data_IF_883196953621
#
_entry.id   IF_883196953621
#
_cell.length_a   1.000
_cell.length_b   1.000
_cell.length_c   1.000
_cell.angle_alpha   90.00
_cell.angle_beta   90.00
_cell.angle_gamma   90.00
#
_symmetry.space_group_name_H-M   'P 1'
#
loop_
_entity.id
_entity.type
_entity.pdbx_description
1 polymer ?
#
# COMPACT_ATOMS: atom_id res chain seq x y z
N UNK A 1 -49.85 60.42 16.28
CA UNK A 1 -48.74 60.32 15.59
C UNK A 1 -47.69 58.94 16.07
N UNK A 2 -48.21 58.25 15.43
CA UNK A 2 -47.15 57.64 14.08
C UNK A 2 -45.34 57.54 14.34
N UNK A 3 -45.11 56.38 14.16
CA UNK A 3 -44.01 55.95 13.78
C UNK A 3 -44.01 54.09 13.22
N UNK A 4 -44.47 53.93 12.22
CA UNK A 4 -44.31 52.42 11.83
C UNK A 4 -42.63 51.92 11.79
N UNK A 5 -42.08 51.03 11.99
CA UNK A 5 -40.91 49.99 11.92
C UNK A 5 -41.77 49.15 11.50
N UNK A 6 -41.04 49.49 9.89
CA UNK A 6 -40.88 48.17 8.81
C UNK A 6 -40.40 47.13 9.39
N UNK A 7 -40.22 46.31 9.15
CA UNK A 7 -39.96 44.52 9.03
C UNK A 7 -40.09 44.59 7.69
N UNK A 8 -38.40 44.31 7.00
CA UNK A 8 -38.17 43.28 5.87
C UNK A 8 -38.48 42.12 6.03
N UNK A 9 -39.24 41.62 5.59
CA UNK A 9 -39.42 40.04 5.38
C UNK A 9 -38.55 39.60 4.15
N UNK A 10 -36.96 39.59 4.16
CA UNK A 10 -36.20 39.31 3.19
C UNK A 10 -36.87 37.83 2.68
N UNK A 11 -37.77 37.14 1.80
CA UNK A 11 -38.11 35.71 1.59
C UNK A 11 -36.64 35.32 0.23
N UNK A 12 -35.70 34.57 1.13
CA UNK A 12 -34.65 34.08 0.70
C UNK A 12 -35.14 32.85 -0.23
N UNK A 13 -35.40 32.70 -1.38
CA UNK A 13 -36.05 31.43 -2.34
C UNK A 13 -34.73 30.61 -2.26
N UNK A 14 -34.42 29.83 -1.38
CA UNK A 14 -33.59 28.72 -1.71
C UNK A 14 -34.14 27.83 -2.90
N UNK A 15 -32.95 27.97 -3.59
CA UNK A 15 -33.44 27.15 -5.08
C UNK A 15 -33.09 25.83 -4.40
N UNK A 16 -33.74 24.69 -3.19
CA UNK A 16 -32.96 23.22 -4.35
C UNK A 16 -33.57 22.43 -4.92
N UNK A 17 -31.81 22.85 -5.64
CA UNK A 17 -31.93 22.18 -7.14
C UNK A 17 -31.70 20.66 -6.48
N UNK A 18 -32.62 19.89 -6.26
CA UNK A 18 -32.57 18.20 -6.05
C UNK A 18 -31.87 18.35 -7.59
N UNK A 19 -30.37 17.45 -7.35
CA UNK A 19 -30.16 16.81 -8.24
C UNK A 19 -30.38 15.14 -8.53
N UNK A 20 -31.04 15.07 -8.84
CA UNK A 20 -31.16 13.73 -10.24
C UNK A 20 -30.48 13.03 -9.38
N UNK A 21 -30.99 12.23 -8.10
CA UNK A 21 -29.99 10.77 -8.64
C UNK A 21 -29.67 10.28 -9.35
N UNK A 22 -28.57 10.26 -10.02
CA UNK A 22 -28.44 9.52 -11.59
C UNK A 22 -28.86 7.75 -11.47
N UNK A 23 -30.12 7.30 -12.13
CA UNK A 23 -30.33 5.91 -11.39
C UNK A 23 -28.90 5.00 -11.95
N UNK A 24 -28.36 4.67 -11.27
CA UNK A 24 -27.22 3.46 -11.69
C UNK A 24 -28.10 2.57 -12.33
N UNK A 25 -27.56 2.14 -13.19
CA UNK A 25 -27.68 1.12 -13.94
C UNK A 25 -27.33 -0.08 -13.60
N UNK A 26 -28.13 -1.80 -13.24
CA UNK A 26 -27.20 -2.41 -13.34
C UNK A 26 -27.51 -3.12 -14.74
N UNK A 27 -26.28 -3.97 -15.48
CA UNK A 27 -26.08 -4.56 -16.58
C UNK A 27 -25.32 -5.63 -16.48
N UNK A 28 -26.50 -7.06 -16.36
CA UNK A 28 -25.80 -8.49 -16.45
C UNK A 28 -24.74 -9.02 -17.49
N UNK A 29 -23.68 -9.07 -16.93
CA UNK A 29 -22.83 -9.97 -18.17
C UNK A 29 -23.90 -11.23 -18.44
N UNK A 30 -23.76 -11.50 -19.64
CA UNK A 30 -24.60 -12.52 -20.30
C UNK A 30 -23.58 -14.41 -19.60
N UNK A 31 -22.06 -13.83 -19.48
CA UNK A 31 -21.67 -15.27 -18.80
C UNK A 31 -20.52 -14.50 -17.77
N UNK A 32 -19.64 -15.39 -17.18
CA UNK A 32 -18.62 -15.17 -16.38
C UNK A 32 -17.37 -14.82 -17.72
N UNK A 33 -17.42 -15.26 -19.01
CA UNK A 33 -16.54 -15.43 -19.82
C UNK A 33 -15.78 -13.64 -20.10
N UNK A 34 -14.33 -13.83 -20.22
CA UNK A 34 -14.10 -12.59 -20.32
C UNK A 34 -14.47 -11.73 -21.34
N UNK A 35 -15.08 -11.99 -22.49
CA UNK A 35 -15.37 -11.14 -23.40
C UNK A 35 -17.20 -10.88 -23.37
N UNK A 36 -17.63 -11.26 -22.41
CA UNK A 36 -19.25 -10.55 -22.05
C UNK A 36 -19.10 -9.71 -20.93
N UNK A 37 -18.12 -10.09 -20.23
CA UNK A 37 -17.82 -9.33 -18.81
C UNK A 37 -17.34 -7.61 -19.54
N UNK A 38 -16.45 -8.05 -20.32
CA UNK A 38 -15.45 -6.77 -20.94
C UNK A 38 -16.83 -5.93 -21.82
N UNK A 39 -17.67 -7.00 -22.30
CA UNK A 39 -19.04 -6.24 -23.22
C UNK A 39 -19.58 -5.39 -22.21
N UNK A 40 -20.43 -5.63 -21.25
CA UNK A 40 -20.80 -5.28 -20.09
C UNK A 40 -20.10 -3.64 -20.02
N UNK A 41 -18.95 -4.04 -19.42
CA UNK A 41 -18.35 -3.08 -18.93
C UNK A 41 -18.17 -1.76 -19.70
N UNK A 42 -18.24 -2.33 -21.28
CA UNK A 42 -18.23 -1.12 -22.49
C UNK A 42 -19.15 -0.96 -22.57
N UNK A 43 -20.75 -1.16 -21.99
CA UNK A 43 -21.71 -0.71 -22.10
C UNK A 43 -21.98 0.20 -20.74
N UNK A 44 -21.67 0.05 -19.93
CA UNK A 44 -21.67 0.35 -18.48
C UNK A 44 -21.07 1.84 -18.53
N UNK A 45 -22.27 3.06 -18.52
CA UNK A 45 -22.43 4.46 -17.77
C UNK A 45 -21.21 4.69 -16.71
N UNK A 46 -21.35 5.76 -16.37
CA UNK A 46 -20.93 6.26 -14.97
C UNK A 46 -21.53 5.58 -14.03
N UNK A 47 -21.06 5.25 -12.67
CA UNK A 47 -21.67 5.03 -11.71
C UNK A 47 -22.10 3.57 -11.31
N UNK A 48 -22.33 3.02 -13.18
CA UNK A 48 -23.21 1.82 -13.53
C UNK A 48 -22.78 0.48 -12.84
N UNK A 49 -23.21 -0.52 -12.46
CA UNK A 49 -22.99 -1.90 -11.60
C UNK A 49 -23.16 -2.87 -12.96
N UNK A 50 -22.00 -3.53 -12.95
CA UNK A 50 -21.83 -4.76 -13.98
C UNK A 50 -21.92 -5.62 -13.00
N UNK A 51 -22.98 -6.49 -13.29
CA UNK A 51 -23.52 -7.94 -12.47
C UNK A 51 -22.28 -8.99 -13.21
N UNK A 52 -21.81 -9.91 -12.69
CA UNK A 52 -21.13 -10.87 -13.37
C UNK A 52 -21.52 -12.71 -12.41
N UNK A 53 -22.62 -13.22 -13.81
CA UNK A 53 -23.11 -14.44 -12.92
C UNK A 53 -22.10 -15.60 -12.67
N UNK A 54 -22.72 -16.38 -11.49
CA UNK A 54 -22.57 -17.29 -11.22
C UNK A 54 -21.61 -18.59 -12.40
N UNK A 55 -20.60 -18.63 -12.12
CA UNK A 55 -19.96 -19.60 -13.14
C UNK A 55 -18.44 -19.86 -13.10
N UNK A 56 -18.12 -20.87 -13.93
CA UNK A 56 -16.20 -20.69 -14.02
C UNK A 56 -15.92 -20.38 -15.60
N UNK A 57 -14.61 -19.24 -15.33
CA UNK A 57 -14.44 -18.90 -16.85
C UNK A 57 -12.98 -19.58 -16.50
N UNK A 58 -12.38 -19.35 -17.49
CA UNK A 58 -10.15 -19.02 -18.17
C UNK A 58 -10.65 -18.05 -18.88
N UNK A 59 -9.65 -17.24 -18.53
CA UNK A 59 -9.29 -15.59 -18.91
C UNK A 59 -7.76 -15.96 -19.48
N UNK A 60 -8.30 -15.74 -20.99
CA UNK A 60 -6.49 -15.75 -21.57
C UNK A 60 -6.21 -14.06 -22.24
N UNK A 61 -7.20 -13.62 -21.85
CA UNK A 61 -7.71 -11.42 -22.15
C UNK A 61 -7.92 -11.40 -21.06
N UNK A 62 -7.61 -9.54 -20.82
CA UNK A 62 -7.72 -8.91 -19.55
C UNK A 62 -9.17 -7.78 -19.66
N UNK A 63 -10.17 -7.96 -19.03
CA UNK A 63 -11.34 -7.22 -18.83
C UNK A 63 -10.52 -5.32 -18.35
N UNK A 64 -10.44 -4.69 -19.48
CA UNK A 64 -9.79 -2.85 -19.19
C UNK A 64 -10.87 -2.32 -18.79
N UNK A 65 -10.95 -1.39 -17.86
CA UNK A 65 -11.52 -0.41 -17.45
C UNK A 65 -10.94 1.04 -17.49
N UNK A 66 -10.87 1.83 -18.14
CA UNK A 66 -10.14 3.39 -18.49
C UNK A 66 -11.00 4.29 -18.26
N UNK A 67 -10.75 5.12 -17.18
CA UNK A 67 -11.64 6.35 -16.88
C UNK A 67 -12.89 6.57 -16.99
N UNK A 68 -13.35 5.28 -16.00
CA UNK A 68 -14.72 4.93 -16.05
C UNK A 68 -14.81 4.82 -14.04
N UNK A 69 -15.88 5.57 -13.90
CA UNK A 69 -17.01 4.65 -12.23
C UNK A 69 -17.95 3.78 -12.59
N UNK A 70 -17.15 3.05 -11.99
CA UNK A 70 -18.11 1.26 -12.19
C UNK A 70 -18.17 0.49 -10.96
N UNK A 71 -18.80 -0.67 -11.13
CA UNK A 71 -19.03 -1.53 -10.14
C UNK A 71 -18.80 -2.46 -10.96
N UNK A 72 -17.94 -3.25 -10.73
CA UNK A 72 -17.84 -4.95 -11.32
C UNK A 72 -18.19 -5.65 -10.20
N UNK A 73 -19.28 -6.50 -10.05
CA UNK A 73 -19.91 -7.58 -9.27
C UNK A 73 -20.15 -9.00 -9.48
N UNK A 74 -19.04 -9.87 -9.34
CA UNK A 74 -19.71 -11.49 -9.19
C UNK A 74 -20.17 -11.71 -8.13
N UNK A 75 -20.85 -13.17 -8.35
CA UNK A 75 -22.06 -13.49 -7.52
C UNK A 75 -21.76 -13.82 -6.01
N UNK A 76 -20.54 -12.98 -5.91
CA UNK A 76 -19.71 -14.09 -4.80
C UNK A 76 -18.37 -15.06 -4.53
N UNK A 77 -17.80 -14.84 -3.60
CA UNK A 77 -16.57 -15.44 -3.09
C UNK A 77 -17.01 -17.36 -3.63
N UNK A 78 -16.13 -18.33 -4.71
CA UNK A 78 -16.82 -19.43 -4.78
C UNK A 78 -17.73 -19.70 -5.95
N UNK A 79 -18.16 -18.77 -6.31
CA UNK A 79 -19.77 -18.93 -7.20
C UNK A 79 -19.34 -18.09 -8.62
N UNK A 80 -18.05 -17.08 -8.57
CA UNK A 80 -17.55 -16.22 -9.74
C UNK A 80 -16.40 -16.61 -9.68
N UNK A 81 -16.28 -18.07 -10.11
CA UNK A 81 -14.33 -18.26 -10.30
C UNK A 81 -14.03 -18.24 -11.70
N UNK A 82 -12.67 -17.26 -11.48
CA UNK A 82 -11.82 -16.96 -12.89
C UNK A 82 -10.30 -17.92 -12.82
N UNK A 83 -9.99 -18.48 -13.81
CA UNK A 83 -8.52 -18.60 -13.53
C UNK A 83 -7.81 -17.58 -14.67
N UNK A 84 -7.19 -17.30 -14.13
CA UNK A 84 -6.06 -16.37 -15.42
C UNK A 84 -5.11 -17.49 -15.41
N UNK A 85 -5.23 -17.05 -17.09
CA UNK A 85 -4.40 -17.86 -18.17
C UNK A 85 -3.03 -17.08 -18.46
N UNK A 86 -2.18 -17.18 -17.63
CA UNK A 86 -0.89 -16.01 -18.30
C UNK A 86 -1.10 -14.53 -18.33
N UNK A 87 -2.20 -13.85 -17.41
CA UNK A 87 -2.80 -12.46 -17.90
C UNK A 87 -3.05 -11.75 -16.56
N UNK A 88 -3.16 -10.47 -16.79
CA UNK A 88 -3.59 -9.57 -15.68
C UNK A 88 -5.54 -9.99 -15.96
N UNK A 89 -6.28 -10.19 -14.62
CA UNK A 89 -7.70 -10.34 -15.16
C UNK A 89 -8.57 -9.29 -15.36
N UNK A 90 -8.05 -7.94 -14.27
CA UNK A 90 -8.28 -6.51 -14.74
C UNK A 90 -7.16 -5.44 -14.80
N UNK A 91 -7.28 -4.69 -15.47
CA UNK A 91 -6.26 -3.41 -15.80
C UNK A 91 -7.34 -2.43 -15.59
N UNK A 92 -6.94 -1.43 -14.61
CA UNK A 92 -7.86 -0.33 -14.43
C UNK A 92 -6.99 0.77 -14.83
N UNK A 93 -7.10 1.99 -15.39
CA UNK A 93 -7.13 2.87 -15.24
C UNK A 93 -8.14 3.96 -14.76
N UNK A 94 -7.61 4.16 -13.35
CA UNK A 94 -8.71 5.20 -12.52
C UNK A 94 -8.45 6.55 -12.72
N UNK A 95 -9.21 7.37 -12.82
CA UNK A 95 -9.28 8.80 -12.82
C UNK A 95 -9.42 9.22 -11.61
N UNK A 96 -9.03 10.50 -11.11
CA UNK A 96 -9.12 11.10 -9.66
C UNK A 96 -11.12 11.63 -10.11
N UNK A 97 -11.80 11.16 -8.67
CA UNK A 97 -13.03 12.09 -8.90
C UNK A 97 -14.00 10.82 -9.63
N UNK A 98 -13.79 9.58 -10.14
CA UNK A 98 -14.13 8.06 -10.75
C UNK A 98 -14.05 7.34 -9.24
N UNK A 99 -15.06 6.58 -9.09
CA UNK A 99 -15.07 5.34 -7.85
C UNK A 99 -15.28 3.89 -8.67
N UNK A 100 -14.01 3.25 -8.97
CA UNK A 100 -14.31 2.05 -8.94
C UNK A 100 -14.28 0.81 -8.13
N UNK A 101 -15.48 -0.39 -8.34
CA UNK A 101 -15.01 -1.22 -7.30
C UNK A 101 -14.84 -2.88 -8.08
N UNK A 102 -14.25 -3.41 -7.69
CA UNK A 102 -14.30 -4.88 -8.27
C UNK A 102 -14.17 -5.73 -6.59
N UNK A 103 -15.53 -6.89 -6.87
CA UNK A 103 -15.95 -7.15 -5.90
C UNK A 103 -16.92 -8.75 -6.42
N UNK A 104 -16.69 -9.90 -5.33
CA UNK A 104 -17.61 -10.81 -5.31
C UNK A 104 -17.12 -12.17 -6.10
N UNK A 105 -15.77 -11.88 -6.24
CA UNK A 105 -15.28 -13.03 -7.02
C UNK A 105 -13.69 -14.01 -6.62
N UNK A 106 -13.86 -14.79 -6.94
CA UNK A 106 -12.51 -16.24 -6.96
C UNK A 106 -11.91 -16.05 -8.06
N UNK A 107 -10.25 -15.76 -7.89
CA UNK A 107 -9.35 -15.54 -9.04
C UNK A 107 -8.37 -16.45 -8.40
N UNK A 108 -7.88 -17.50 -9.33
CA UNK A 108 -6.82 -18.50 -9.44
C UNK A 108 -5.88 -18.49 -10.51
N UNK A 109 -4.70 -19.27 -10.62
CA UNK A 109 -3.56 -19.38 -11.73
C UNK A 109 -3.01 -18.19 -11.62
N UNK A 110 -2.47 -18.07 -12.62
CA UNK A 110 -1.49 -16.77 -12.83
C UNK A 110 -1.38 -15.48 -13.75
N UNK A 111 -1.27 -14.44 -13.53
CA UNK A 111 -1.06 -13.18 -14.36
C UNK A 111 0.14 -13.34 -15.14
N UNK A 112 0.51 -14.02 -15.44
CA UNK A 112 1.74 -14.55 -16.62
C UNK A 112 2.90 -13.62 -16.32
N UNK A 113 3.88 -13.50 -17.39
CA UNK A 113 5.07 -13.14 -16.93
C UNK A 113 6.01 -13.15 -16.16
N UNK A 114 7.16 -12.24 -16.24
CA UNK A 114 7.95 -12.08 -15.26
C UNK A 114 8.25 -10.35 -15.57
N UNK A 115 7.64 -9.78 -14.12
CA UNK A 115 7.12 -8.61 -14.38
C UNK A 115 6.90 -7.58 -13.46
N UNK A 116 6.95 -6.18 -13.27
CA UNK A 116 6.35 -5.20 -12.51
C UNK A 116 4.79 -4.89 -12.91
N UNK A 117 4.15 -5.68 -13.94
CA UNK A 117 2.82 -5.25 -14.54
C UNK A 117 2.08 -6.54 -14.55
N UNK A 118 2.63 -7.46 -13.97
CA UNK A 118 1.94 -8.70 -13.92
C UNK A 118 0.73 -8.96 -12.90
N UNK A 119 0.12 -8.45 -12.57
CA UNK A 119 -0.74 -8.78 -11.62
C UNK A 119 -2.59 -9.30 -11.67
N UNK A 120 -2.89 -9.88 -11.04
CA UNK A 120 -4.71 -10.37 -11.24
C UNK A 120 -5.27 -9.10 -11.52
N UNK A 121 -5.27 -8.33 -10.42
CA UNK A 121 -5.95 -7.01 -10.49
C UNK A 121 -4.44 -5.65 -10.37
N UNK A 122 -4.80 -5.03 -11.62
CA UNK A 122 -4.10 -4.07 -11.69
C UNK A 122 -4.52 -2.70 -11.45
N UNK A 123 -4.73 -2.09 -10.87
CA UNK A 123 -4.56 -0.57 -10.51
C UNK A 123 -3.64 0.79 -11.13
N UNK A 124 -4.25 1.43 -11.75
CA UNK A 124 -3.12 2.18 -12.29
C UNK A 124 -4.03 3.97 -12.25
N UNK A 125 -2.93 4.90 -12.28
CA UNK A 125 -3.74 6.32 -12.90
C UNK A 125 -3.87 7.09 -11.85
N UNK A 126 -4.46 8.23 -11.12
CA UNK A 126 -4.72 9.15 -10.30
C UNK A 126 -5.99 8.98 -9.49
N UNK A 127 -6.76 8.15 -9.43
CA UNK A 127 -7.75 7.73 -8.50
C UNK A 127 -7.55 7.81 -7.17
N UNK A 128 -8.05 8.52 -6.50
CA UNK A 128 -8.42 8.43 -4.73
C UNK A 128 -9.55 7.77 -4.19
N UNK A 129 -9.89 6.90 -4.94
CA UNK A 129 -11.33 6.69 -4.69
C UNK A 129 -11.52 4.99 -5.42
N UNK A 130 -10.98 4.17 -4.84
CA UNK A 130 -10.85 2.53 -5.40
C UNK A 130 -11.31 2.00 -4.01
N UNK A 131 -12.13 0.58 -4.35
CA UNK A 131 -12.71 -0.47 -3.17
C UNK A 131 -12.26 -1.91 -4.44
N UNK A 132 -11.61 -2.66 -3.33
CA UNK A 132 -11.37 -4.03 -4.29
C UNK A 132 -11.66 -4.88 -2.87
N UNK A 133 -12.85 -5.54 -2.78
CA UNK A 133 -13.58 -6.07 -2.02
C UNK A 133 -14.39 -7.77 -2.00
N UNK A 134 -14.09 -8.09 -1.17
CA UNK A 134 -14.76 -9.87 -1.14
C UNK A 134 -14.65 -10.56 -2.00
N UNK A 135 -12.75 -10.96 -2.43
CA UNK A 135 -12.17 -11.07 -3.13
C UNK A 135 -11.79 -12.68 -2.68
N UNK A 136 -11.58 -13.85 -3.18
CA UNK A 136 -10.65 -14.55 -3.07
C UNK A 136 -9.34 -14.93 -3.68
N UNK A 137 -8.38 -14.78 -3.25
CA UNK A 137 -7.20 -15.06 -3.97
C UNK A 137 -6.85 -16.61 -4.01
N UNK A 138 -6.75 -17.70 -4.96
CA UNK A 138 -5.51 -18.68 -4.47
C UNK A 138 -4.47 -19.01 -5.24
N UNK A 139 -3.53 -18.77 -3.99
CA UNK A 139 -2.50 -18.66 -4.04
C UNK A 139 -1.49 -20.16 -4.48
N UNK A 140 -2.00 -20.76 -5.96
CA UNK A 140 -1.30 -21.78 -6.33
C UNK A 140 -0.83 -22.27 -7.21
N UNK A 141 -0.29 -21.13 -8.04
CA UNK A 141 0.53 -21.64 -8.55
C UNK A 141 1.51 -20.20 -9.17
N UNK A 142 2.67 -20.16 -9.41
CA UNK A 142 3.97 -19.08 -9.08
C UNK A 142 3.42 -17.95 -10.24
N UNK A 143 3.87 -16.80 -10.09
CA UNK A 143 3.31 -15.42 -10.97
C UNK A 143 3.58 -14.54 -9.68
N UNK A 144 3.72 -13.34 -10.58
CA UNK A 144 4.24 -12.02 -9.76
C UNK A 144 3.36 -11.48 -8.98
N UNK A 145 1.91 -11.32 -8.76
CA UNK A 145 0.92 -10.65 -7.96
C UNK A 145 0.13 -10.57 -7.84
N UNK A 146 -0.91 -10.70 -6.55
CA UNK A 146 -2.93 -10.37 -6.92
C UNK A 146 -3.21 -9.52 -7.04
N UNK A 147 -2.91 -7.95 -6.44
CA UNK A 147 -2.99 -6.60 -6.77
C UNK A 147 -1.63 -5.85 -6.52
N UNK A 148 -1.84 -4.87 -7.86
CA UNK A 148 -0.58 -4.21 -8.06
C UNK A 148 -1.14 -2.35 -8.21
N UNK A 149 -0.23 -1.70 -7.71
CA UNK A 149 -1.39 -0.03 -7.85
C UNK A 149 -0.21 0.75 -8.09
N UNK A 150 0.05 1.31 -8.96
CA UNK A 150 0.81 2.20 -9.64
C UNK A 150 0.40 3.70 -10.05
N UNK A 151 0.73 4.66 -9.24
CA UNK A 151 0.18 5.69 -9.44
C UNK A 151 0.02 6.59 -8.45
N UNK A 152 -0.14 7.81 -8.41
CA UNK A 152 -1.28 8.84 -7.25
C UNK A 152 -2.25 8.50 -6.83
N UNK A 153 -2.57 7.51 -7.00
CA UNK A 153 -3.90 6.14 -6.78
C UNK A 153 -4.17 5.81 -5.12
N UNK A 154 -5.05 5.71 -4.98
CA UNK A 154 -5.71 5.21 -3.42
C UNK A 154 -6.72 4.83 -3.46
N UNK A 155 -6.96 3.87 -2.09
CA UNK A 155 -8.24 3.08 -1.97
C UNK A 155 -7.71 2.29 -0.93
N UNK A 156 -9.17 1.04 -1.14
CA UNK A 156 -9.05 0.36 0.00
C UNK A 156 -8.82 -1.25 -0.70
N UNK A 157 -8.36 -1.93 0.20
CA UNK A 157 -8.26 -3.78 -0.22
C UNK A 157 -8.81 -4.04 0.94
N UNK A 158 -10.22 -4.66 1.22
CA UNK A 158 -10.80 -4.94 2.41
C UNK A 158 -11.49 -6.71 2.59
N UNK A 159 -11.54 -7.15 3.24
CA UNK A 159 -12.33 -8.13 3.40
C UNK A 159 -12.61 -9.56 2.02
N UNK A 160 -10.83 -9.35 1.49
CA UNK A 160 -10.58 -10.63 0.86
C UNK A 160 -9.67 -11.77 1.72
N UNK A 161 -10.04 -12.88 1.30
CA UNK A 161 -9.11 -13.59 1.48
C UNK A 161 -8.43 -14.24 0.82
N UNK A 162 -7.00 -14.83 1.28
CA UNK A 162 -5.63 -15.31 0.38
C UNK A 162 -5.93 -16.54 1.22
N UNK A 163 -5.32 -17.45 0.22
CA UNK A 163 -5.42 -19.44 0.58
C UNK A 163 -4.09 -19.64 -0.07
N UNK A 164 -2.85 -20.33 0.15
CA UNK A 164 -2.48 -21.18 -0.67
C UNK A 164 -1.24 -22.07 0.01
N UNK A 165 -0.91 -23.31 -0.48
CA UNK A 165 0.40 -23.39 0.40
C UNK A 165 1.99 -23.05 1.04
N UNK A 166 2.17 -21.92 0.16
CA UNK A 166 2.95 -21.23 0.50
C UNK A 166 2.68 -19.55 0.22
N UNK A 167 3.14 -18.39 0.21
CA UNK A 167 2.98 -17.50 -0.65
C UNK A 167 3.94 -17.52 -1.58
N UNK A 168 3.35 -17.55 -2.87
CA UNK A 168 3.92 -17.66 -4.61
C UNK A 168 3.90 -16.41 -5.19
N UNK A 169 2.53 -15.77 -4.12
CA UNK A 169 2.21 -13.90 -5.16
C UNK A 169 2.25 -13.19 -4.12
N UNK A 170 2.77 -11.87 -4.34
CA UNK A 170 2.51 -10.77 -3.58
C UNK A 170 1.17 -10.51 -3.31
N UNK A 171 0.21 -10.21 -2.40
CA UNK A 171 -1.08 -9.87 -2.23
C UNK A 171 -0.75 -8.21 -2.29
N UNK A 172 -0.30 -7.08 -2.11
CA UNK A 172 -0.91 -6.08 -2.43
C UNK A 172 0.57 -5.48 -2.58
N UNK A 173 1.07 -4.86 -3.85
CA UNK A 173 2.18 -3.65 -3.88
C UNK A 173 1.52 -1.99 -4.41
N UNK A 174 1.80 -1.54 -3.23
CA UNK A 174 1.68 -0.23 -3.64
C UNK A 174 3.00 0.50 -4.37
N UNK A 175 2.82 1.39 -5.60
CA UNK A 175 4.11 2.36 -5.82
C UNK A 175 3.38 3.60 -6.40
N UNK A 176 4.11 4.27 -5.66
CA UNK A 176 3.43 5.95 -6.13
C UNK A 176 4.17 6.69 -7.42
N UNK A 177 4.21 5.91 -8.36
CA UNK A 177 5.09 6.33 -9.72
C UNK A 177 3.61 6.61 -10.74
N UNK A 178 4.01 8.04 -10.89
CA UNK A 178 3.56 8.32 -12.98
C UNK A 178 3.81 7.25 -14.17
N UNK A 179 2.86 7.07 -14.08
CA UNK A 179 2.65 6.15 -15.18
C UNK A 179 3.13 7.07 -16.55
N UNK A 180 2.64 8.52 -16.47
CA UNK A 180 3.29 9.43 -17.29
C UNK A 180 4.43 9.90 -17.68
N UNK A 181 5.75 9.40 -16.87
CA UNK A 181 6.79 9.39 -17.20
C UNK A 181 7.79 8.02 -16.63
N UNK A 182 8.37 7.41 -17.86
CA UNK A 182 9.40 6.31 -17.79
C UNK A 182 10.20 6.28 -16.57
N UNK A 183 10.43 7.92 -15.80
CA UNK A 183 11.44 8.38 -14.84
C UNK A 183 10.90 8.86 -13.38
N UNK A 184 9.42 8.88 -13.04
CA UNK A 184 9.19 9.53 -11.55
C UNK A 184 10.25 8.74 -10.96
N UNK A 185 10.16 7.49 -10.42
CA UNK A 185 10.24 6.36 -9.86
C UNK A 185 9.86 7.13 -8.20
N UNK A 186 9.27 7.88 -8.42
CA UNK A 186 8.74 7.90 -6.71
C UNK A 186 8.75 9.63 -6.46
N UNK A 187 10.16 10.27 -6.97
CA UNK A 187 10.07 11.42 -6.86
C UNK A 187 9.33 12.56 -6.77
N UNK A 188 7.97 12.41 -7.62
CA UNK A 188 7.23 13.43 -6.84
C UNK A 188 5.90 13.22 -5.87
N UNK A 189 6.58 12.21 -5.28
CA UNK A 189 5.72 11.31 -4.06
C UNK A 189 6.65 11.68 -2.66
N UNK A 190 7.63 12.02 -2.59
CA UNK A 190 8.67 12.53 -2.11
C UNK A 190 8.79 14.06 -1.75
N UNK A 191 8.13 14.95 -3.19
CA UNK A 191 7.99 16.02 -2.75
C UNK A 191 6.34 16.39 -2.04
N UNK A 192 5.56 15.36 -1.48
CA UNK A 192 3.94 15.73 -1.09
C UNK A 192 4.33 15.13 0.71
N UNK A 193 3.83 16.33 1.19
CA UNK A 193 3.61 16.49 2.53
C UNK A 193 3.23 14.90 3.11
N UNK A 194 3.90 14.53 4.60
CA UNK A 194 3.45 13.25 5.42
C UNK A 194 2.04 13.30 5.95
N UNK A 195 1.42 12.03 5.56
CA UNK A 195 -0.18 12.35 5.71
C UNK A 195 -0.50 10.81 6.87
N UNK A 196 -0.47 10.75 7.64
CA UNK A 196 -0.57 9.27 8.33
C UNK A 196 -2.02 9.97 8.76
N UNK A 197 -2.27 8.97 9.50
CA UNK A 197 -3.72 8.65 10.12
C UNK A 197 -4.58 9.43 8.77
N UNK A 198 -4.56 9.30 7.70
CA UNK A 198 -5.46 10.22 6.91
C UNK A 198 -5.72 9.10 5.47
N UNK A 199 -6.77 9.21 4.85
CA UNK A 199 -7.40 8.28 3.42
C UNK A 199 -6.19 8.47 2.06
N UNK A 200 -5.34 9.24 2.26
CA UNK A 200 -4.46 9.50 1.63
C UNK A 200 -2.85 8.38 1.53
N UNK A 201 -3.60 7.24 1.19
CA UNK A 201 -2.45 5.95 0.96
C UNK A 201 -3.18 4.59 0.89
N UNK A 202 -2.80 3.84 0.20
CA UNK A 202 -3.46 2.29 -0.07
C UNK A 202 -3.44 1.86 1.27
N UNK A 203 -4.81 1.64 1.75
CA UNK A 203 -5.41 0.85 2.71
C UNK A 203 -5.49 -0.70 2.32
N UNK A 204 -4.98 -1.60 3.48
CA UNK A 204 -4.74 -3.16 2.96
C UNK A 204 -6.04 -3.62 4.77
N UNK A 205 -7.02 -3.50 4.72
CA UNK A 205 -7.96 -3.80 5.79
C UNK A 205 -9.01 -4.91 5.88
N UNK A 206 -8.74 -5.26 7.33
CA UNK A 206 -9.49 -6.67 7.70
C UNK A 206 -9.89 -7.71 6.45
N UNK A 207 -8.34 -7.84 5.94
CA UNK A 207 -8.17 -9.12 5.34
C UNK A 207 -7.76 -10.13 6.06
N UNK A 208 -8.18 -11.81 5.61
CA UNK A 208 -7.69 -12.77 5.82
C UNK A 208 -7.13 -13.86 5.37
N UNK A 209 -5.77 -13.61 5.34
CA UNK A 209 -4.51 -14.27 4.96
C UNK A 209 -3.87 -15.91 5.06
N UNK A 210 -4.03 -16.61 5.02
CA UNK A 210 -3.90 -18.13 5.32
C UNK A 210 -3.08 -18.69 4.50
N UNK A 211 -1.36 -19.04 5.03
CA UNK A 211 -1.01 -19.73 4.06
C UNK A 211 -0.58 -21.20 5.11
N UNK A 212 -0.20 -22.78 3.79
CA UNK A 212 -0.44 -23.58 5.40
C UNK A 212 1.28 -23.56 5.53
N UNK A 213 2.14 -22.62 5.38
CA UNK A 213 3.22 -22.96 5.58
C UNK A 213 4.13 -21.53 5.46
N UNK A 214 5.10 -21.57 6.03
CA UNK A 214 6.33 -20.21 5.99
C UNK A 214 7.33 -20.72 5.34
N UNK A 215 7.89 -20.20 4.23
CA UNK A 215 9.59 -20.65 3.37
C UNK A 215 9.99 -19.34 3.43
N UNK A 216 11.06 -19.76 3.96
CA UNK A 216 12.15 -18.84 4.07
C UNK A 216 12.41 -19.08 3.03
N UNK A 217 13.14 -17.29 2.82
CA UNK A 217 14.01 -16.90 1.27
C UNK A 217 13.13 -16.91 0.36
N UNK A 218 11.42 -16.98 0.57
CA UNK A 218 10.51 -16.30 -0.64
C UNK A 218 10.39 -14.72 -0.90
N UNK A 219 10.35 -14.92 -2.38
CA UNK A 219 10.19 -13.62 -2.48
C UNK A 219 8.93 -12.76 -2.79
N UNK A 220 7.61 -13.52 -2.22
CA UNK A 220 6.24 -13.01 -2.09
C UNK A 220 5.65 -12.21 -1.41
N UNK A 221 6.15 -11.67 -0.85
CA UNK A 221 5.82 -10.84 0.29
C UNK A 221 4.19 -10.39 0.86
N UNK A 222 3.40 -10.61 1.56
CA UNK A 222 2.01 -10.54 2.14
C UNK A 222 1.65 -8.54 1.05
N UNK A 223 2.79 -7.87 1.77
CA UNK A 223 2.72 -6.82 1.13
C UNK A 223 4.17 -6.04 0.53
N UNK A 224 4.40 -5.33 -0.34
CA UNK A 224 5.81 -4.66 -0.44
C UNK A 224 5.22 -3.78 -0.97
N UNK A 225 6.35 -2.16 -0.91
CA UNK A 225 6.70 -1.01 -1.28
C UNK A 225 8.19 -0.45 -1.71
N UNK A 226 7.68 0.37 -2.06
CA UNK A 226 8.76 1.84 -3.12
C UNK A 226 8.29 2.38 -3.51
N UNK A 227 9.09 3.28 -4.56
CA UNK A 227 8.88 4.50 -5.81
C UNK A 227 7.79 5.33 -4.48
N UNK A 228 8.13 5.76 -3.49
CA UNK A 228 7.45 6.68 -2.65
C UNK A 228 5.73 6.30 -2.48
N UNK A 229 5.98 4.95 -2.05
CA UNK A 229 4.64 4.56 -1.83
C UNK A 229 4.18 4.77 -0.56
N UNK A 230 2.96 4.90 -0.01
CA UNK A 230 1.75 4.91 1.20
C UNK A 230 0.91 4.13 1.08
N UNK A 231 0.93 3.46 2.22
CA UNK A 231 0.42 2.41 2.89
C UNK A 231 -0.16 2.53 3.93
N UNK A 232 -1.29 1.59 4.44
CA UNK A 232 -1.82 1.50 5.64
C UNK A 232 -2.12 0.17 5.85
N UNK A 233 -1.10 -1.21 6.94
CA UNK A 233 -1.73 -1.98 6.61
C UNK A 233 -2.60 -2.25 8.29
N UNK A 234 -4.02 -2.84 8.61
CA UNK A 234 -4.50 -3.09 9.65
C UNK A 234 -5.60 -4.00 10.13
N UNK A 235 -5.69 -3.91 10.76
CA UNK A 235 -7.17 -5.29 11.10
C UNK A 235 -7.31 -6.43 10.34
N UNK A 236 -5.89 -6.58 9.80
CA UNK A 236 -6.06 -8.32 8.81
C UNK A 236 -5.34 -9.23 10.08
N UNK A 237 -5.47 -10.55 9.58
CA UNK A 237 -5.38 -11.95 9.98
C UNK A 237 -4.34 -12.25 8.93
N UNK A 238 -3.11 -12.59 9.34
CA UNK A 238 -1.77 -12.94 8.65
C UNK A 238 -1.13 -14.54 9.04
N UNK A 239 -1.46 -15.22 8.54
CA UNK A 239 -0.74 -16.44 8.98
C UNK A 239 0.40 -16.92 7.73
N UNK A 240 1.63 -17.39 8.36
CA UNK A 240 2.72 -17.60 7.45
C UNK A 240 3.01 -16.61 6.59
N UNK A 241 2.68 -15.44 6.49
CA UNK A 241 2.79 -14.32 5.39
C UNK A 241 4.41 -13.10 6.07
N UNK A 242 5.20 -13.42 5.65
CA UNK A 242 5.89 -12.40 5.34
C UNK A 242 5.62 -10.79 4.65
N UNK A 243 6.16 -9.65 4.86
CA UNK A 243 6.51 -8.74 4.73
C UNK A 243 7.27 -7.70 5.20
N UNK A 244 7.40 -6.54 3.95
CA UNK A 244 8.27 -5.61 4.26
C UNK A 244 8.21 -4.29 2.71
N UNK A 245 9.36 -3.68 2.99
CA UNK A 245 9.38 -2.59 1.78
C UNK A 245 10.83 -2.04 1.83
N UNK A 246 11.22 -0.99 0.94
CA UNK A 246 12.21 -0.80 0.34
C UNK A 246 12.70 0.10 0.18
N UNK A 247 13.78 0.64 0.63
CA UNK A 247 14.46 1.93 0.78
C UNK A 247 15.12 2.86 -0.29
N UNK A 248 15.59 3.59 -0.43
CA UNK A 248 16.02 4.14 -1.97
C UNK A 248 17.44 3.44 -2.53
N UNK A 249 17.83 2.67 -1.62
CA UNK A 249 19.28 1.47 -2.09
C UNK A 249 18.64 0.95 -3.21
N UNK A 250 17.38 0.63 -3.56
CA UNK A 250 16.81 -0.65 -4.28
C UNK A 250 16.26 -0.29 -5.46
N UNK A 251 17.37 -0.64 -6.42
CA UNK A 251 16.80 -0.60 -8.18
C UNK A 251 16.84 1.02 -8.51
N UNK A 252 16.27 1.62 -9.03
CA UNK A 252 16.66 3.12 -10.08
C UNK A 252 15.05 3.74 -9.56
N UNK A 253 14.53 3.66 -8.10
CA UNK A 253 13.40 4.22 -7.62
C UNK A 253 13.67 4.84 -6.09
N UNK A 254 13.02 6.09 -6.06
CA UNK A 254 12.94 6.44 -4.41
C UNK A 254 12.19 5.28 -3.55
N UNK A 255 12.73 5.02 -2.26
CA UNK A 255 12.54 4.33 -1.36
C UNK A 255 11.04 4.77 -0.95
N UNK A 256 10.32 3.07 0.20
CA UNK A 256 8.95 4.04 0.73
C UNK A 256 8.63 5.19 1.30
N UNK A 257 7.71 5.99 1.19
CA UNK A 257 7.55 7.47 1.71
C UNK A 257 7.57 7.38 2.98
N UNK A 258 5.90 6.30 3.18
CA UNK A 258 5.08 6.27 4.58
C UNK A 258 4.55 5.38 4.66
N UNK A 259 4.17 4.91 6.36
CA UNK A 259 3.66 3.62 6.36
C UNK A 259 2.68 3.58 7.79
N UNK A 260 1.50 2.82 7.99
CA UNK A 260 0.98 2.33 9.37
C UNK A 260 0.70 1.08 9.28
N UNK A 261 1.05 0.28 10.78
CA UNK A 261 0.91 -0.88 10.64
C UNK A 261 0.51 -1.58 12.13
N UNK A 262 -0.99 -1.22 12.18
CA UNK A 262 -1.61 -1.47 13.79
C UNK A 262 -2.74 -2.27 13.94
N UNK A 263 -2.65 -3.34 14.86
CA UNK A 263 -4.12 -3.50 14.91
C UNK A 263 -4.07 -5.10 14.04
N UNK A 264 -3.07 -5.93 13.58
CA UNK A 264 -3.18 -6.95 12.95
C UNK A 264 -3.03 -8.12 13.68
N UNK A 265 -3.18 -8.99 13.36
CA UNK A 265 -2.75 -10.69 14.13
C UNK A 265 -1.91 -11.17 12.77
N UNK A 266 -0.50 -11.17 13.07
CA UNK A 266 0.03 -12.33 12.64
C UNK A 266 0.67 -13.75 13.22
N UNK A 267 0.71 -14.47 12.55
CA UNK A 267 0.94 -15.98 13.40
C UNK A 267 1.82 -16.97 12.26
N UNK A 268 2.87 -17.59 12.77
CA UNK A 268 3.71 -18.31 12.18
C UNK A 268 3.76 -19.41 12.86
N UNK A 269 3.37 -20.40 11.90
CA UNK A 269 3.67 -22.51 12.43
C UNK A 269 5.26 -22.71 12.58
N UNK A 270 5.60 -21.76 11.29
CA UNK A 270 7.48 -22.56 11.14
C UNK A 270 8.19 -21.11 11.72
N UNK A 271 9.59 -21.40 11.69
CA UNK A 271 10.40 -20.36 12.08
C UNK A 271 10.48 -19.68 11.16
N UNK A 272 10.59 -18.41 11.74
CA UNK A 272 9.97 -17.01 10.45
C UNK A 272 11.53 -16.10 10.90
N UNK A 273 12.32 -16.03 10.01
CA UNK A 273 13.70 -14.92 10.58
C UNK A 273 13.07 -13.32 11.30
N UNK A 274 12.37 -12.45 10.65
CA UNK A 274 11.60 -11.59 10.64
C UNK A 274 10.20 -11.55 9.80
N UNK A 275 9.44 -11.63 10.47
CA UNK A 275 7.58 -10.81 9.73
C UNK A 275 7.85 -9.65 8.94
N UNK A 276 8.34 -8.75 9.43
CA UNK A 276 8.02 -7.11 9.27
C UNK A 276 9.97 -6.71 8.76
N UNK A 277 10.71 -6.39 7.51
CA UNK A 277 11.61 -5.87 7.15
C UNK A 277 11.23 -4.69 6.41
N UNK A 278 11.94 -3.56 7.05
CA UNK A 278 11.08 -2.11 6.96
C UNK A 278 12.40 -1.33 6.54
N UNK A 279 12.31 -0.38 5.38
CA UNK A 279 13.10 0.21 4.97
C UNK A 279 12.94 1.50 4.49
N UNK A 280 13.39 2.65 4.90
CA UNK A 280 13.08 4.03 4.47
C UNK A 280 11.69 4.33 4.93
N UNK A 281 11.05 5.67 4.52
CA UNK A 281 10.37 6.61 4.83
C UNK A 281 10.60 6.92 6.32
N UNK A 282 8.73 7.42 7.09
CA UNK A 282 8.41 7.46 8.02
C UNK A 282 7.14 6.75 8.04
N UNK A 283 6.94 6.37 9.71
CA UNK A 283 5.27 5.46 9.82
C UNK A 283 5.69 5.13 11.19
N UNK A 284 4.39 4.30 11.79
CA UNK A 284 4.48 4.10 12.79
C UNK A 284 3.85 2.19 13.06
N UNK A 285 3.90 1.13 14.10
CA UNK A 285 3.98 0.43 14.66
C UNK A 285 3.23 -0.34 15.38
N UNK A 286 1.83 -0.31 15.76
CA UNK A 286 1.16 -0.34 16.96
C UNK A 286 0.45 -1.43 17.21
N UNK A 287 -0.19 -2.09 18.60
CA UNK A 287 -1.05 -3.07 18.51
C UNK A 287 -1.74 -4.29 18.00
N UNK A 288 -0.39 -4.37 17.44
CA UNK A 288 -0.37 -5.75 17.17
C UNK A 288 -0.02 -6.85 17.54
N UNK A 289 -0.45 -7.74 17.07
CA UNK A 289 -0.83 -9.44 18.04
C UNK A 289 0.39 -10.10 17.23
N UNK A 290 1.30 -11.17 17.48
CA UNK A 290 2.03 -11.77 16.84
C UNK A 290 2.29 -13.31 17.87
N UNK A 291 2.28 -13.92 17.30
CA UNK A 291 2.04 -15.67 17.94
C UNK A 291 3.23 -16.23 17.01
N UNK A 292 3.74 -17.16 17.68
CA UNK A 292 4.87 -18.18 16.99
C UNK A 292 5.22 -19.07 17.83
N UNK A 293 4.62 -20.36 17.08
CA UNK A 293 4.37 -21.62 17.14
C UNK A 293 5.60 -22.26 17.70
N UNK A 294 6.80 -22.56 16.55
CA UNK A 294 7.99 -22.46 16.63
C UNK A 294 9.00 -22.01 17.14
N UNK A 295 8.24 -20.57 17.65
CA UNK A 295 9.35 -20.05 18.49
C UNK A 295 10.00 -18.90 17.59
N UNK A 296 10.42 -18.01 17.86
CA UNK A 296 11.46 -16.65 17.24
C UNK A 296 11.99 -15.95 18.47
N UNK A 297 13.18 -16.06 18.02
CA UNK A 297 14.55 -14.87 19.14
C UNK A 297 14.09 -13.79 19.09
N UNK A 298 13.67 -13.39 17.60
CA UNK A 298 13.88 -11.30 17.31
C UNK A 298 12.69 -10.91 17.92
N UNK A 299 13.21 -9.94 17.31
CA UNK A 299 11.84 -8.86 17.12
C UNK A 299 10.88 -8.60 15.96
N UNK A 300 9.93 -8.90 15.94
CA UNK A 300 8.80 -9.28 14.53
C UNK A 300 9.26 -8.27 13.88
N UNK A 301 9.89 -7.17 13.78
CA UNK A 301 10.28 -5.93 13.22
C UNK A 301 11.50 -5.67 12.92
N UNK A 302 12.30 -5.21 12.13
CA UNK A 302 13.52 -4.40 11.97
C UNK A 302 13.90 -3.75 11.22
N UNK A 303 13.93 -2.85 11.44
CA UNK A 303 14.42 -1.00 10.56
C UNK A 303 16.01 -1.56 9.83
N UNK A 304 15.88 -1.10 8.63
CA UNK A 304 17.09 -1.28 8.04
C UNK A 304 17.48 0.24 7.03
N UNK A 305 18.93 0.73 7.31
CA UNK A 305 19.47 1.67 6.00
C UNK A 305 21.05 0.70 5.38
N UNK A 306 20.72 0.60 4.29
CA UNK A 306 21.38 -0.10 3.85
C UNK A 306 22.71 0.68 2.75
N UNK A 307 21.89 1.88 2.67
CA UNK A 307 22.98 2.57 2.25
C UNK A 307 24.57 3.25 2.88
N UNK A 308 23.73 3.25 4.06
CA UNK A 308 24.60 2.88 5.22
C UNK A 308 26.11 1.75 5.30
N UNK A 309 25.43 0.75 4.74
CA UNK A 309 26.62 -0.19 4.75
C UNK A 309 27.10 -0.59 3.74
N UNK A 310 26.61 0.18 2.10
CA UNK A 310 27.46 -0.26 1.01
C UNK A 310 26.62 0.85 -0.17
N UNK A 311 26.63 0.69 -1.52
CA UNK A 311 26.21 1.13 -2.75
C UNK A 311 24.90 0.36 -2.78
N UNK A 312 23.63 1.37 -3.22
CA UNK A 312 22.26 0.42 -3.59
C UNK A 312 22.58 0.21 -5.13
N UNK A 313 21.49 -1.09 -5.57
CA UNK A 313 22.08 -1.93 -6.57
C UNK A 313 21.09 -1.16 -8.03
N UNK A 314 21.10 0.65 -8.03
CA UNK A 314 20.75 1.08 -9.44
C UNK A 314 21.03 2.63 -9.15
N UNK A 315 20.89 3.11 -10.09
CA UNK A 315 20.91 4.60 -10.62
C UNK A 315 19.67 5.29 -9.61
N UNK A 316 19.71 6.60 -8.98
CA UNK A 316 21.07 7.22 -9.11
C UNK A 316 21.65 6.44 -7.58
N UNK A 317 21.06 5.69 -6.86
CA UNK A 317 21.27 5.33 -5.16
C UNK A 317 22.81 4.13 -5.34
N UNK A 318 23.78 4.31 -6.57
CA UNK A 318 24.90 3.63 -6.27
C UNK A 318 26.18 3.76 -5.42
N UNK A 319 25.85 5.29 -4.75
CA UNK A 319 26.60 5.68 -3.91
C UNK A 319 26.14 5.54 -2.57
N UNK A 320 27.14 5.03 -1.09
CA UNK A 320 27.36 4.84 -0.07
C UNK A 320 26.10 5.79 0.53
N UNK A 321 25.86 6.02 1.96
CA UNK A 321 25.48 7.36 2.56
C UNK A 321 26.45 7.30 3.86
N UNK A 322 27.41 8.65 2.86
CA UNK A 322 28.58 8.87 3.88
C UNK A 322 28.62 10.44 3.83
N UNK A 323 30.08 11.10 4.22
CA UNK A 323 29.97 12.19 3.91
C UNK A 323 30.34 12.73 3.03
N UNK A 324 30.68 12.67 1.81
CA UNK A 324 30.54 12.84 0.59
C UNK A 324 29.89 13.49 0.32
N UNK A 325 30.09 14.54 -0.47
CA UNK A 325 29.12 15.69 -1.03
C UNK A 325 29.25 15.28 -2.65
N UNK A 326 27.65 14.63 -2.56
CA UNK A 326 27.37 13.86 -4.22
C UNK A 326 25.78 14.93 -4.63
N UNK A 327 25.41 14.81 -6.01
CA UNK A 327 24.32 15.63 -5.89
C UNK A 327 23.62 14.78 -7.09
N UNK A 328 22.65 14.99 -6.84
CA UNK A 328 21.31 14.40 -8.11
C UNK A 328 20.49 15.37 -8.96
N UNK A 329 20.14 15.14 -10.26
CA UNK A 329 19.05 15.94 -10.53
C UNK A 329 18.09 15.51 -10.42
N UNK A 330 17.34 16.46 -9.43
CA UNK A 330 15.78 16.11 -9.04
C UNK A 330 15.05 16.90 -10.46
N UNK A 331 13.97 16.06 -11.33
CA UNK A 331 12.93 16.55 -12.27
C UNK A 331 11.82 16.07 -12.00
N UNK A 332 11.55 16.65 -12.74
CA UNK A 332 9.74 16.03 -12.92
C UNK A 332 9.01 14.69 -13.11
N UNK A 333 10.42 14.25 -13.84
CA UNK A 333 10.24 13.09 -14.62
C UNK A 333 11.81 12.43 -13.61
N UNK A 334 11.73 12.70 -12.23
CA UNK A 334 12.69 11.90 -11.42
C UNK A 334 13.55 12.15 -11.57
N UNK A 335 14.42 11.23 -10.90
CA UNK A 335 16.07 11.54 -10.25
C UNK A 335 16.75 10.88 -10.78
N UNK A 336 18.06 11.43 -11.28
CA UNK A 336 18.82 11.28 -12.56
C UNK A 336 20.07 11.91 -11.81
N UNK A 337 21.09 10.85 -12.10
CA UNK A 337 22.44 11.22 -11.84
C UNK A 337 22.80 12.42 -12.52
N UNK A 338 23.22 13.27 -12.42
CA UNK A 338 24.69 13.49 -12.67
C UNK A 338 25.93 14.46 -11.84
N UNK A 339 26.68 14.00 -12.14
CA UNK A 339 28.15 14.61 -11.84
C UNK A 339 28.99 14.98 -10.78
N UNK A 340 30.22 15.49 -10.81
CA UNK A 340 30.88 15.63 -9.77
C UNK A 340 31.04 16.87 -9.49
N UNK A 341 30.37 18.07 -10.22
CA UNK A 341 30.18 19.15 -10.04
C UNK A 341 28.58 19.07 -9.62
N UNK A 342 28.26 20.12 -8.39
CA UNK A 342 26.92 20.58 -8.36
C UNK A 342 25.87 21.67 -8.97
N UNK A 343 25.59 20.96 -10.43
CA UNK A 343 25.30 21.62 -11.58
C UNK A 343 24.84 20.77 -12.48
N UNK A 344 23.08 20.70 -12.77
CA UNK A 344 22.34 19.59 -13.32
C UNK A 344 22.83 20.94 -14.63
N UNK A 345 22.86 19.81 -15.90
CA UNK A 345 22.51 20.08 -17.34
C UNK A 345 21.68 20.96 -18.23
N UNK A 346 21.54 22.02 -19.00
CA UNK A 346 20.67 23.00 -19.30
C UNK A 346 19.05 22.17 -19.40
N UNK A 347 18.33 22.60 -18.29
CA UNK A 347 16.66 22.10 -18.58
C UNK A 347 16.74 20.78 -17.92
N UNK A 348 17.41 20.39 -17.10
CA UNK A 348 17.19 19.32 -15.90
C UNK A 348 17.35 20.43 -14.71
N UNK A 349 16.20 20.19 -13.90
CA UNK A 349 15.87 20.77 -12.53
C UNK A 349 17.45 20.81 -11.43
N UNK A 350 16.53 21.20 -10.06
CA UNK A 350 17.44 21.54 -9.23
C UNK A 350 19.03 20.51 -8.97
N UNK A 351 19.51 20.82 -8.97
CA UNK A 351 20.99 19.81 -8.06
C UNK A 351 20.87 20.26 -7.01
N UNK A 352 20.53 18.61 -6.27
CA UNK A 352 20.07 18.32 -5.10
C UNK A 352 21.04 17.89 -4.39
N UNK A 353 21.81 17.83 -3.08
CA UNK A 353 22.52 16.77 -2.53
C UNK A 353 21.75 15.38 -2.39
N UNK A 354 22.60 14.07 -2.39
CA UNK A 354 21.57 12.74 -2.40
C UNK A 354 21.51 12.72 -0.64
N UNK A 355 22.12 13.08 0.24
CA UNK A 355 22.02 12.69 1.11
C UNK A 355 22.16 14.11 2.23
N UNK A 356 21.91 14.53 2.94
CA UNK A 356 21.94 15.87 4.03
C UNK A 356 23.01 15.96 4.48
N UNK A 357 23.95 15.23 4.99
CA UNK A 357 25.46 15.21 5.69
C UNK A 357 25.08 16.42 6.80
N UNK A 358 24.03 16.17 8.22
CA UNK A 358 24.00 17.71 9.11
C UNK A 358 24.66 17.12 10.01
N UNK A 359 25.55 16.01 10.31
CA UNK A 359 26.17 15.74 11.58
C UNK A 359 27.03 15.23 11.43
N UNK A 360 27.90 15.17 10.11
CA UNK A 360 29.46 14.82 9.51
C UNK A 360 29.40 13.24 9.42
N UNK A 361 28.12 12.61 9.32
CA UNK A 361 28.10 11.12 8.98
C UNK A 361 27.31 10.59 7.88
N UNK A 362 26.98 11.90 7.06
CA UNK A 362 26.04 11.39 5.88
C UNK A 362 24.45 11.43 6.11
N UNK A 363 24.18 11.65 8.06
CA UNK A 363 22.99 11.72 7.83
C UNK A 363 22.27 13.07 7.30
N UNK A 364 20.86 12.82 6.98
CA UNK A 364 20.18 11.89 7.21
C UNK A 364 20.14 11.24 5.50
N UNK A 365 20.47 10.10 5.61
CA UNK A 365 20.47 9.25 3.99
C UNK A 365 19.28 9.66 3.42
N UNK A 366 19.30 9.56 2.12
CA UNK A 366 18.24 9.68 1.43
C UNK A 366 17.00 8.55 1.80
N UNK A 367 15.90 9.22 2.09
CA UNK A 367 14.68 8.19 1.79
C UNK A 367 14.92 7.24 3.13
N UNK A 368 15.92 7.44 4.44
CA UNK A 368 16.04 6.46 5.28
C UNK A 368 14.89 6.41 6.02
N UNK A 369 15.12 5.51 6.89
CA UNK A 369 13.97 5.59 8.13
C UNK A 369 14.26 6.51 9.17
N UNK A 370 13.01 6.66 9.34
CA UNK A 370 12.77 8.39 10.05
C UNK A 370 12.33 9.51 9.05
N UNK A 371 12.32 9.36 8.19
CA UNK A 371 12.86 10.92 7.60
C UNK A 371 11.21 10.91 6.57
N UNK A 372 10.97 12.02 6.29
CA UNK A 372 10.34 12.89 5.15
C UNK A 372 10.82 13.89 4.45
N UNK A 373 9.41 14.52 3.82
CA UNK A 373 9.45 15.36 2.75
C UNK A 373 10.68 16.09 2.92
N UNK A 374 10.90 17.67 2.04
CA UNK A 374 12.04 18.36 2.48
C UNK A 374 10.31 19.53 2.34
N UNK A 375 10.58 19.80 4.01
CA UNK A 375 9.31 20.92 3.82
C UNK A 375 10.20 22.26 3.78
N UNK A 376 11.45 22.59 4.16
CA UNK A 376 12.83 23.70 4.01
C UNK A 376 12.42 23.69 3.10
N UNK A 377 12.69 23.18 1.73
CA UNK A 377 13.25 23.72 0.52
C UNK A 377 14.85 23.74 0.28
N UNK A 378 15.64 23.55 1.27
CA UNK A 378 16.78 23.72 1.41
C UNK A 378 17.76 22.08 0.70
N UNK A 379 17.08 21.51 0.14
CA UNK A 379 17.47 19.99 -0.58
C UNK A 379 17.68 18.88 0.49
N UNK A 380 17.52 19.07 2.08
CA UNK A 380 17.44 17.86 2.46
C UNK A 380 16.41 17.56 3.32
N UNK A 381 15.89 16.42 3.28
CA UNK A 381 14.82 15.81 4.22
C UNK A 381 14.64 15.93 5.67
N UNK A 382 13.29 16.39 5.93
CA UNK A 382 12.93 16.42 7.06
C UNK A 382 13.37 15.32 7.73
N UNK A 383 13.20 15.87 8.98
CA UNK A 383 13.34 14.06 10.34
C UNK A 383 11.89 14.22 10.71
N UNK A 384 11.49 12.92 10.10
CA UNK A 384 10.13 12.07 10.83
C UNK A 384 10.02 10.95 11.47
N UNK A 385 10.41 10.45 12.74
CA UNK A 385 11.34 9.35 13.20
C UNK A 385 10.09 8.44 12.96
N UNK A 386 10.13 7.26 13.31
CA UNK A 386 9.33 6.17 13.43
C UNK A 386 9.12 5.75 14.56
N UNK A 387 8.26 4.97 15.28
CA UNK A 387 7.59 5.16 16.33
C UNK A 387 6.41 3.44 16.52
N UNK A 388 6.84 3.01 17.84
CA UNK A 388 6.58 1.75 18.18
C UNK A 388 5.53 1.67 19.18
N UNK A 389 4.59 1.09 19.31
CA UNK A 389 4.57 1.11 21.10
C UNK A 389 3.10 0.05 21.02
N UNK A 390 2.28 -0.45 22.18
CA UNK A 390 1.03 -1.80 22.20
C UNK A 390 1.53 -2.67 21.29
N UNK A 391 2.29 -3.31 20.93
CA UNK A 391 2.31 -4.25 19.72
C UNK A 391 2.62 -5.26 21.14
N UNK A 392 2.27 -6.78 20.66
CA UNK A 392 2.18 -7.93 22.26
C UNK A 392 2.89 -9.03 21.23
N UNK A 393 3.74 -9.97 21.50
CA UNK A 393 4.01 -10.72 21.28
C UNK A 393 3.62 -11.77 21.88
N UNK A 394 2.05 -12.77 21.88
CA UNK A 394 1.67 -13.29 23.33
C UNK A 394 2.12 -15.11 22.93
N UNK A 395 2.65 -15.42 21.74
CA UNK A 395 3.60 -16.71 22.03
C UNK A 395 5.10 -16.43 21.47
N UNK A 396 5.71 -17.39 22.07
CA UNK A 396 7.11 -17.85 21.14
C UNK A 396 8.26 -16.13 20.90
N UNK A 397 7.90 -15.52 21.17
CA UNK A 397 8.79 -14.24 20.79
C UNK A 397 10.17 -14.49 22.81
N UNK A 398 11.34 -14.47 22.00
CA UNK A 398 12.09 -13.43 23.33
C UNK A 398 12.06 -12.21 23.97
N UNK A 399 11.17 -11.86 23.34
CA UNK A 399 10.63 -10.79 24.52
C UNK A 399 9.48 -11.17 25.59
N UNK A 400 8.20 -12.66 25.65
CA UNK A 400 8.22 -12.77 26.35
C UNK A 400 6.58 -12.23 26.98
N UNK A 401 6.16 -11.46 26.49
CA UNK A 401 4.65 -10.86 26.08
C UNK A 401 5.06 -9.09 26.12
N UNK A 402 6.40 -8.79 26.30
CA UNK A 402 6.73 -7.25 26.19
C UNK A 402 6.18 -6.73 24.56
N UNK A 403 6.11 -5.71 24.44
CA UNK A 403 5.93 -4.73 23.59
C UNK A 403 7.34 -4.79 22.80
N UNK A 404 7.48 -5.34 21.36
CA UNK A 404 9.15 -5.43 20.95
C UNK A 404 9.67 -4.44 20.54
N UNK A 405 10.94 -4.49 20.72
CA UNK A 405 11.16 -3.07 20.07
C UNK A 405 12.02 -2.77 19.06
N UNK A 406 11.94 -1.93 18.33
CA UNK A 406 12.39 -2.04 16.91
C UNK A 406 14.61 -2.66 16.98
N UNK A 407 14.75 -2.98 16.30
CA UNK A 407 15.91 -3.99 15.91
C UNK A 407 16.29 -3.14 14.72
N UNK A 408 18.12 -2.14 14.83
CA UNK A 408 18.38 -2.01 13.83
C UNK A 408 19.59 -3.13 12.98
N UNK A 409 18.61 -3.74 11.80
CA UNK A 409 19.35 -4.80 11.20
C UNK A 409 20.68 -4.56 10.41
N UNK A 410 20.44 -3.14 9.87
CA UNK A 410 21.73 -2.22 9.49
C UNK A 410 21.74 -0.96 9.49
N UNK A 411 22.91 0.11 9.31
CA UNK A 411 22.79 1.23 9.19
C UNK A 411 22.71 1.23 11.00
N UNK A 412 23.39 0.94 11.84
CA UNK A 412 23.52 1.90 13.40
C UNK A 412 24.49 2.70 13.63
N UNK A 413 25.33 3.46 12.27
CA UNK A 413 25.92 3.84 12.37
C UNK A 413 25.18 5.33 11.77
N UNK A 414 23.73 5.24 11.08
CA UNK A 414 22.47 6.65 10.75
C UNK A 414 21.38 6.04 11.26
N UNK A 415 20.96 4.98 11.76
CA UNK A 415 19.77 5.07 12.84
C UNK A 415 20.29 5.09 14.21
N UNK A 416 19.39 6.09 14.92
CA UNK A 416 19.23 6.42 16.02
C UNK A 416 18.21 6.37 16.82
N UNK A 417 18.76 5.50 18.43
CA UNK A 417 17.14 5.58 19.33
C UNK A 417 17.20 6.72 19.80
N UNK A 418 15.97 7.62 19.77
CA UNK A 418 15.68 8.72 20.33
C UNK A 418 15.87 9.77 19.15
N UNK A 419 16.50 9.44 17.89
CA UNK A 419 16.46 10.75 16.56
C UNK A 419 15.66 10.02 15.92
N UNK A 420 16.12 8.84 15.14
CA UNK A 420 15.05 8.34 13.70
C UNK A 420 14.53 7.19 14.03
N UNK A 421 14.38 6.43 15.16
CA UNK A 421 13.27 5.87 16.02
C UNK A 421 13.19 6.39 17.30
N UNK A 422 11.74 5.50 18.03
CA UNK A 422 11.29 5.55 19.21
C UNK A 422 10.91 4.30 19.92
N UNK A 423 11.25 3.63 20.58
CA UNK A 423 11.07 2.26 20.96
C UNK A 423 9.73 2.18 22.19
N UNK A 424 8.86 2.01 22.20
CA UNK A 424 7.66 1.93 23.41
C UNK A 424 7.21 3.18 23.82
N UNK A 425 6.79 4.07 22.86
CA UNK A 425 6.25 5.18 22.64
C UNK A 425 5.31 5.52 21.11
N UNK A 426 4.30 6.04 21.91
CA UNK A 426 3.35 6.56 21.01
C UNK A 426 3.78 7.77 20.23
N UNK A 427 4.03 7.67 19.20
CA UNK A 427 3.75 9.25 18.09
C UNK A 427 2.99 10.62 18.44
N UNK A 428 3.86 11.73 18.99
CA UNK A 428 2.98 12.91 19.13
C UNK A 428 2.37 13.41 18.01
N UNK A 429 1.05 13.31 18.15
CA UNK A 429 0.29 14.22 17.76
C UNK A 429 -0.37 13.18 17.04
N UNK A 430 0.02 11.88 16.49
CA UNK A 430 -0.62 11.10 15.92
C UNK A 430 -2.04 10.12 16.17
N UNK A 431 -3.04 10.16 15.04
CA UNK A 431 -4.19 9.57 15.61
C UNK A 431 -4.76 8.80 14.20
N UNK A 432 -4.92 7.67 14.34
CA UNK A 432 -4.90 6.34 13.19
C UNK A 432 -6.66 6.72 12.68
N UNK A 433 -6.82 6.92 11.29
CA UNK A 433 -7.59 7.42 10.43
C UNK A 433 -8.92 6.01 11.26
N UNK A 434 -10.47 6.96 11.44
CA UNK A 434 -11.36 6.15 12.00
C UNK A 434 -11.26 4.81 11.20
N UNK A 435 -11.80 3.50 11.77
CA UNK A 435 -11.80 2.14 11.21
C UNK A 435 -13.39 2.22 11.24
N UNK A 436 -14.02 1.76 10.17
CA UNK A 436 -13.63 1.14 8.87
C UNK A 436 -13.00 2.27 8.12
N UNK A 437 -12.62 2.19 7.07
CA UNK A 437 -12.15 3.30 6.07
C UNK A 437 -13.21 3.74 5.47
N UNK A 438 -12.86 5.01 5.22
CA UNK A 438 -14.56 5.82 4.25
C UNK A 438 -15.06 4.89 3.43
N UNK A 439 -14.40 4.65 2.29
CA UNK A 439 -14.38 4.12 1.25
C UNK A 439 -15.27 2.34 1.32
N UNK A 440 -15.69 1.98 2.53
CA UNK A 440 -16.39 0.71 2.64
C UNK A 440 -17.81 1.18 2.70
N UNK A 441 -17.87 2.37 3.44
CA UNK A 441 -19.59 2.61 3.46
C UNK A 441 -20.47 2.98 2.62
N UNK A 442 -19.70 3.56 1.54
CA UNK A 442 -20.60 4.29 0.65
C UNK A 442 -20.84 3.10 -0.82
N UNK A 443 -20.62 1.93 -0.09
CA UNK A 443 -20.69 0.95 -1.15
C UNK A 443 -22.10 -0.17 -0.71
N UNK A 444 -22.93 -0.21 0.12
CA UNK A 444 -23.67 -0.46 0.49
C UNK A 444 -23.95 -2.23 0.86
N UNK A 445 -22.75 -2.47 1.35
CA UNK A 445 -21.96 -3.84 2.07
C UNK A 445 -22.00 -3.81 3.59
N UNK A 446 -23.03 -4.55 4.26
CA UNK A 446 -22.62 -5.40 5.62
C UNK A 446 -21.57 -5.12 5.91
N UNK A 447 -20.75 -4.31 6.74
CA UNK A 447 -19.49 -4.66 7.62
C UNK A 447 -19.73 -6.01 8.01
N UNK A 448 -18.67 -6.66 7.76
CA UNK A 448 -18.48 -8.29 8.48
C UNK A 448 -17.50 -7.68 9.36
N UNK A 449 -17.78 -8.47 10.50
CA UNK A 449 -16.85 -8.14 11.95
C UNK A 449 -15.85 -8.63 11.45
N UNK A 450 -14.27 -8.29 11.63
CA UNK A 450 -13.25 -9.72 11.94
C UNK A 450 -13.82 -11.08 12.30
N UNK A 451 -12.89 -11.92 11.81
CA UNK A 451 -13.80 -13.49 12.16
C UNK A 451 -13.00 -13.70 13.93
N UNK A 452 -13.87 -13.22 14.59
CA UNK A 452 -13.55 -13.50 16.27
C UNK A 452 -12.12 -15.16 16.03
N UNK A 453 -11.05 -14.63 16.95
CA UNK A 453 -10.02 -15.93 16.54
C UNK A 453 -10.42 -17.21 17.65
N UNK A 454 -10.59 -18.33 17.03
CA UNK A 454 -11.00 -19.59 17.16
C UNK A 454 -10.96 -19.57 18.66
N UNK A 455 -12.05 -19.78 18.98
CA UNK A 455 -12.39 -19.66 20.93
C UNK A 455 -12.05 -21.14 21.26
N UNK A 456 -11.39 -21.80 20.83
CA UNK A 456 -10.55 -22.90 21.52
C UNK A 456 -9.87 -23.91 20.91
N UNK A 457 -8.68 -23.40 22.13
CA UNK A 457 -7.67 -23.98 22.44
C UNK A 457 -7.60 -23.87 23.88
N UNK A 458 -7.66 -25.32 24.61
CA UNK A 458 -8.14 -25.67 25.53
C UNK A 458 -6.19 -26.30 25.88
N UNK A 459 -5.15 -25.94 26.42
CA UNK A 459 -4.05 -26.78 26.28
C UNK A 459 -4.86 -27.59 27.68
N UNK A 460 -4.53 -29.01 27.45
CA UNK A 460 -4.15 -30.09 28.35
C UNK A 460 -3.02 -29.79 28.88
#
# INVERSE_FOLDING_TARGET
>A
MSYFRFLFLATGLFLLTFGTEGNCATIAAKSSSQADVQAAVNSAGEGDTVTVPAGSATWSSTVTITNKAVTVLGAGMGKTVITCNNMNAFNINGVNGKFFRISGMTFRGSPGGNGYSSFIIRIFGTSRAWRIDNIHFESTSGGSGMIGVDGYTYGVVDNCRVTGPQPVHWFVRPYENTFCSPYDAGSNAWKRPLSLGTANAVYIESNDIQYDKFTQGSTSPVWDARSGARYVVRHNTIRNGFAGHHGAESYNARGTFSWEIYNNTFEYDDLVWVPLNLRGGAGVIHGNRFIFHAGNSGSPFIISEYRSGGTGSGNPWLNSCDTKPEYICSTFNGDQNPLSSGSCPQGMGQAIQIDGNTDGTGWPCRDQIGITYNGSDDGIQASSPVYEWDNVCEEGCGTGGANPNFVVHTGAGHLKLNRDYFNDKQKPGYTPLAYPHPLIKDGGGTVVAPPSAPGSLRIQ
#
